data_IF_921591069272
#
_entry.id   IF_921591069272
#
_cell.length_a   1.000
_cell.length_b   1.000
_cell.length_c   1.000
_cell.angle_alpha   90.00
_cell.angle_beta   90.00
_cell.angle_gamma   90.00
#
_symmetry.space_group_name_H-M   'P 1'
#
loop_
_entity.id
_entity.type
_entity.pdbx_description
1 polymer ?
#
# COMPACT_ATOMS: atom_id res chain seq x y z
N UNK A 1 64.16 -32.83 45.99
CA UNK A 1 63.94 -34.17 44.82
C UNK A 1 62.57 -33.34 44.71
N UNK A 2 62.36 -32.05 43.63
CA UNK A 2 61.41 -31.03 43.40
C UNK A 2 60.97 -31.63 41.94
N UNK A 3 59.58 -32.40 41.82
CA UNK A 3 58.83 -32.51 40.68
C UNK A 3 57.80 -31.57 39.92
N UNK A 4 58.43 -30.54 38.89
CA UNK A 4 57.53 -29.72 38.59
C UNK A 4 56.82 -30.46 37.11
N UNK A 5 55.15 -29.98 37.56
CA UNK A 5 54.33 -30.25 36.44
C UNK A 5 53.84 -29.40 35.73
N UNK A 6 54.36 -29.28 34.35
CA UNK A 6 53.55 -28.87 33.36
C UNK A 6 52.11 -28.62 33.05
N UNK A 7 51.28 -27.87 32.89
CA UNK A 7 50.11 -28.10 32.20
C UNK A 7 50.28 -27.07 31.09
N UNK A 8 49.56 -28.07 30.67
CA UNK A 8 49.80 -27.29 28.51
C UNK A 8 48.34 -27.16 28.76
N UNK A 9 48.31 -25.93 28.63
CA UNK A 9 46.57 -24.70 28.39
C UNK A 9 46.18 -25.61 26.42
N UNK A 10 44.99 -25.96 26.45
CA UNK A 10 45.12 -26.36 24.45
C UNK A 10 43.96 -25.29 24.34
N UNK A 11 44.34 -23.84 23.92
CA UNK A 11 43.67 -23.02 23.06
C UNK A 11 42.67 -23.52 22.23
N UNK A 12 41.49 -23.69 22.25
CA UNK A 12 39.84 -24.16 21.27
C UNK A 12 40.03 -22.40 20.64
N UNK A 13 40.30 -22.57 19.73
CA UNK A 13 39.69 -21.46 18.66
C UNK A 13 38.34 -22.03 17.92
N UNK A 14 36.84 -21.80 18.48
CA UNK A 14 35.89 -21.18 17.70
C UNK A 14 36.23 -20.14 16.56
N UNK A 15 36.14 -21.39 15.47
CA UNK A 15 35.79 -20.32 14.48
C UNK A 15 34.45 -19.78 14.23
N UNK A 16 34.08 -18.56 14.46
CA UNK A 16 32.89 -18.49 13.95
C UNK A 16 32.76 -17.97 12.60
N UNK A 17 32.29 -19.10 11.85
CA UNK A 17 32.11 -19.33 10.05
C UNK A 17 30.78 -18.48 9.84
N UNK A 18 31.09 -17.13 9.44
CA UNK A 18 30.25 -16.51 8.94
C UNK A 18 29.66 -16.29 7.73
N UNK A 19 28.44 -17.69 7.66
CA UNK A 19 27.70 -17.60 6.94
C UNK A 19 27.29 -16.42 6.60
N UNK A 20 27.87 -16.12 4.99
CA UNK A 20 27.56 -15.19 3.87
C UNK A 20 26.21 -15.37 3.62
N UNK A 21 25.11 -14.90 3.79
CA UNK A 21 23.88 -15.52 2.98
C UNK A 21 24.67 -14.31 1.48
N UNK A 22 24.78 -15.14 0.35
CA UNK A 22 25.03 -14.99 -0.68
C UNK A 22 23.73 -14.26 -1.06
N UNK A 23 23.95 -13.05 -1.73
CA UNK A 23 23.13 -11.99 -2.49
C UNK A 23 23.23 -12.90 -3.26
N UNK A 24 22.23 -13.64 -3.79
CA UNK A 24 21.83 -14.08 -5.10
C UNK A 24 21.50 -13.11 -6.43
N UNK A 25 22.97 -12.31 -7.25
CA UNK A 25 22.41 -11.57 -8.15
C UNK A 25 21.23 -11.79 -9.30
N UNK A 26 20.71 -11.16 -10.21
CA UNK A 26 19.51 -11.29 -11.27
C UNK A 26 20.12 -12.33 -12.10
N UNK A 27 19.69 -13.36 -12.23
CA UNK A 27 20.38 -13.76 -13.80
C UNK A 27 19.44 -12.86 -15.14
N UNK A 28 20.00 -12.68 -15.91
CA UNK A 28 19.67 -11.73 -16.96
C UNK A 28 20.02 -12.98 -17.93
N UNK A 29 19.22 -13.24 -18.97
CA UNK A 29 18.01 -12.18 -19.53
C UNK A 29 16.98 -12.98 -18.65
N UNK A 30 16.65 -11.84 -17.99
CA UNK A 30 14.99 -12.16 -16.59
C UNK A 30 13.74 -12.24 -17.55
N UNK A 31 12.81 -13.29 -16.72
CA UNK A 31 11.32 -13.44 -17.24
C UNK A 31 10.65 -13.25 -16.25
N UNK A 32 9.64 -12.10 -16.05
CA UNK A 32 8.74 -12.45 -15.32
C UNK A 32 7.16 -12.14 -16.03
N UNK A 33 6.50 -12.78 -15.33
CA UNK A 33 5.00 -12.73 -15.78
C UNK A 33 4.22 -12.07 -14.84
N UNK A 34 3.57 -11.02 -15.59
CA UNK A 34 2.87 -9.87 -14.79
C UNK A 34 1.62 -9.65 -15.65
N UNK A 35 0.42 -9.95 -14.49
CA UNK A 35 -0.73 -9.36 -14.97
C UNK A 35 -1.06 -10.38 -16.95
N UNK A 36 -0.70 -11.30 -16.84
CA UNK A 36 -1.43 -11.82 -18.65
C UNK A 36 -0.08 -11.19 -19.12
N UNK A 37 0.63 -10.66 -19.09
CA UNK A 37 2.00 -10.64 -19.94
C UNK A 37 3.22 -11.01 -19.43
N UNK A 38 4.71 -11.67 -19.90
CA UNK A 38 5.48 -12.11 -19.76
C UNK A 38 6.39 -10.67 -20.57
N UNK A 39 7.06 -10.72 -19.71
CA UNK A 39 7.89 -9.39 -19.59
C UNK A 39 9.76 -9.75 -19.47
N UNK A 40 10.59 -9.45 -20.47
CA UNK A 40 11.51 -10.17 -21.03
C UNK A 40 12.67 -9.01 -20.77
N UNK A 41 13.55 -9.25 -19.72
CA UNK A 41 14.61 -7.77 -19.17
C UNK A 41 16.30 -8.27 -19.79
N UNK A 42 16.99 -8.42 -20.80
CA UNK A 42 18.10 -8.76 -21.24
C UNK A 42 19.65 -8.19 -20.00
N UNK A 43 18.70 -6.79 -19.15
CA UNK A 43 20.07 -6.11 -18.40
C UNK A 43 18.94 -5.80 -17.49
N UNK A 44 19.06 -5.09 -15.90
CA UNK A 44 18.24 -3.91 -15.34
C UNK A 44 18.01 -3.00 -15.71
N UNK A 45 17.22 -2.36 -16.02
CA UNK A 45 16.41 -1.33 -16.71
C UNK A 45 17.34 -0.41 -15.81
N UNK A 46 17.46 1.10 -16.88
CA UNK A 46 18.26 2.14 -16.62
C UNK A 46 17.51 3.27 -15.58
N UNK A 47 16.08 3.26 -16.05
CA UNK A 47 15.21 4.19 -15.93
C UNK A 47 14.07 3.56 -15.85
N UNK A 48 13.06 4.87 -14.57
CA UNK A 48 11.54 3.55 -14.59
C UNK A 48 10.67 5.02 -14.45
N UNK A 49 9.41 5.44 -15.30
CA UNK A 49 8.89 5.77 -14.74
C UNK A 49 7.76 4.88 -14.14
N UNK A 50 6.93 6.04 -13.34
CA UNK A 50 5.68 5.40 -11.96
C UNK A 50 4.53 6.44 -12.68
N UNK A 51 3.80 5.58 -12.43
CA UNK A 51 2.22 5.90 -13.03
C UNK A 51 1.54 5.54 -11.23
N UNK A 52 1.63 6.16 -9.93
CA UNK A 52 0.77 5.86 -8.92
C UNK A 52 1.87 6.33 -7.78
N UNK A 53 1.57 6.59 -7.01
CA UNK A 53 2.15 6.38 -5.85
C UNK A 53 2.79 5.39 -5.21
N UNK A 54 1.73 4.28 -4.73
CA UNK A 54 2.47 3.06 -4.17
C UNK A 54 3.89 2.42 -5.06
N UNK A 55 3.68 2.94 -6.34
CA UNK A 55 5.10 1.91 -7.40
C UNK A 55 6.06 2.81 -7.17
N UNK A 56 6.07 3.90 -6.81
CA UNK A 56 6.95 4.88 -6.94
C UNK A 56 7.25 4.47 -5.44
N UNK A 57 7.01 5.21 -4.28
CA UNK A 57 7.30 4.40 -2.66
C UNK A 57 8.05 3.07 -2.93
N UNK A 58 7.25 2.38 -3.36
CA UNK A 58 8.09 0.77 -3.04
C UNK A 58 9.53 1.00 -4.15
N UNK A 59 9.55 2.06 -5.58
CA UNK A 59 10.91 1.70 -5.20
C UNK A 59 11.79 3.02 -4.93
N UNK A 60 11.42 4.03 -4.08
CA UNK A 60 12.13 4.25 -3.10
C UNK A 60 12.65 3.99 -2.15
N UNK A 61 11.49 2.90 -1.85
CA UNK A 61 12.18 2.03 -0.02
C UNK A 61 13.14 0.98 -0.79
N UNK A 62 13.42 0.54 -2.03
CA UNK A 62 13.84 -0.55 -2.58
C UNK A 62 15.32 0.70 -2.99
N UNK A 63 16.20 1.70 -2.39
CA UNK A 63 17.12 2.01 -2.80
C UNK A 63 17.20 2.76 -4.22
N UNK A 64 16.18 2.69 -4.91
CA UNK A 64 16.07 2.80 -6.69
C UNK A 64 15.79 4.21 -7.07
N UNK A 65 15.45 5.07 -6.47
CA UNK A 65 15.47 6.57 -6.23
C UNK A 65 15.77 7.29 -7.37
N UNK A 66 16.96 7.07 -7.37
CA UNK A 66 17.71 7.53 -8.39
C UNK A 66 17.66 6.79 -10.23
N UNK A 67 16.63 6.13 -10.13
CA UNK A 67 16.50 5.35 -11.52
C UNK A 67 15.13 5.57 -11.78
N UNK A 68 14.54 6.58 -10.52
CA UNK A 68 13.07 7.18 -11.12
C UNK A 68 13.22 8.42 -11.71
N UNK A 69 12.90 8.10 -13.00
CA UNK A 69 12.93 9.55 -14.12
C UNK A 69 11.86 10.52 -14.27
N UNK A 70 10.57 10.06 -13.85
CA UNK A 70 9.21 10.74 -13.37
C UNK A 70 8.76 10.15 -13.05
N UNK A 71 7.33 10.39 -12.06
CA UNK A 71 6.34 9.92 -11.48
C UNK A 71 4.94 11.04 -11.47
N UNK A 72 4.05 9.83 -11.34
CA UNK A 72 2.64 10.69 -11.08
C UNK A 72 1.59 10.49 -10.32
N UNK A 73 0.43 10.63 -9.99
CA UNK A 73 -0.63 9.91 -9.69
C UNK A 73 -0.27 9.77 -8.04
N UNK A 74 -0.50 11.43 -7.72
CA UNK A 74 -0.80 11.56 -5.76
C UNK A 74 -1.26 11.64 -5.23
N UNK A 75 -2.08 10.65 -3.86
CA UNK A 75 -3.26 10.72 -3.58
C UNK A 75 -2.09 11.96 -1.98
N UNK A 76 -1.16 11.78 -1.29
CA UNK A 76 -0.76 12.27 0.11
C UNK A 76 0.61 12.92 -0.29
N UNK A 77 1.11 13.42 0.45
CA UNK A 77 2.90 13.99 0.91
C UNK A 77 3.23 12.29 0.32
N UNK A 78 4.55 12.59 -0.24
CA UNK A 78 5.65 11.47 -0.36
C UNK A 78 6.11 11.08 1.34
N UNK A 79 5.90 10.22 1.85
CA UNK A 79 6.58 9.67 2.90
C UNK A 79 7.79 10.40 3.52
N UNK A 80 8.15 11.12 4.70
CA UNK A 80 9.00 11.92 5.51
C UNK A 80 10.29 11.36 4.51
N UNK A 81 10.55 10.13 4.76
CA UNK A 81 11.96 9.18 4.57
C UNK A 81 12.12 9.38 3.24
N UNK A 82 11.66 10.03 2.18
CA UNK A 82 11.76 10.22 0.46
C UNK A 82 11.56 11.32 0.14
N UNK A 83 11.56 12.30 1.29
CA UNK A 83 11.09 13.82 0.77
C UNK A 83 12.37 14.15 -0.14
N UNK A 84 13.63 14.03 0.17
CA UNK A 84 14.90 14.55 -0.70
C UNK A 84 15.01 13.70 -1.54
N UNK A 85 15.15 12.53 -1.74
CA UNK A 85 14.88 11.90 -3.43
C UNK A 85 13.82 12.15 -4.43
N UNK A 86 12.64 12.43 -3.91
CA UNK A 86 11.45 12.67 -4.51
C UNK A 86 11.16 14.03 -4.73
N UNK A 87 12.00 15.22 -4.14
CA UNK A 87 12.43 16.83 -4.84
C UNK A 87 13.11 16.39 -6.11
N UNK A 88 13.70 15.68 -6.44
CA UNK A 88 14.49 15.39 -7.49
C UNK A 88 14.09 14.92 -8.48
N UNK A 89 12.82 14.05 -8.26
CA UNK A 89 12.09 13.56 -8.86
C UNK A 89 11.14 14.03 -10.23
N UNK A 90 11.19 14.42 -11.03
CA UNK A 90 10.19 15.17 -11.82
C UNK A 90 8.81 14.50 -11.91
N UNK A 91 7.60 15.25 -11.50
CA UNK A 91 5.93 15.32 -11.35
C UNK A 91 5.73 15.19 -12.74
N UNK A 92 5.61 14.28 -13.12
CA UNK A 92 4.60 14.20 -14.58
C UNK A 92 3.05 14.66 -14.90
N UNK A 93 2.52 14.50 -13.78
CA UNK A 93 0.87 15.04 -13.76
C UNK A 93 0.84 14.64 -12.05
N UNK A 94 -0.29 15.50 -11.68
CA UNK A 94 -0.84 15.21 -10.20
C UNK A 94 -1.98 13.80 -10.73
N UNK A 95 -2.42 13.92 -11.55
CA UNK A 95 -3.03 12.90 -12.18
C UNK A 95 -2.25 12.05 -13.32
N UNK A 96 -3.23 11.24 -13.95
CA UNK A 96 -2.57 10.71 -14.76
C UNK A 96 -1.93 11.55 -16.25
N UNK A 97 -0.49 11.04 -16.26
CA UNK A 97 -0.22 11.90 -17.50
C UNK A 97 -0.27 11.38 -18.83
N UNK A 98 -0.06 11.99 -19.96
CA UNK A 98 -0.18 11.69 -21.50
C UNK A 98 1.00 10.87 -21.31
N UNK A 99 0.19 10.00 -22.72
CA UNK A 99 1.53 9.02 -23.01
C UNK A 99 2.30 9.49 -23.61
N UNK A 100 2.38 10.85 -24.85
CA UNK A 100 3.74 11.73 -25.01
C UNK A 100 4.85 11.78 -23.75
N UNK A 101 4.25 12.58 -22.68
CA UNK A 101 4.66 12.95 -21.42
C UNK A 101 5.86 11.86 -20.88
N UNK A 102 5.28 10.69 -20.75
CA UNK A 102 5.46 9.58 -20.57
C UNK A 102 7.15 9.08 -21.23
N UNK A 103 6.47 8.83 -22.49
CA UNK A 103 7.44 7.98 -23.62
C UNK A 103 8.63 9.08 -23.56
N UNK A 104 8.42 10.28 -23.71
CA UNK A 104 9.46 11.39 -24.13
C UNK A 104 10.93 11.06 -23.03
N UNK A 105 10.27 10.89 -22.16
CA UNK A 105 12.02 10.04 -20.93
C UNK A 105 12.22 9.11 -21.44
N UNK A 106 12.02 8.37 -22.00
CA UNK A 106 12.43 6.89 -22.57
C UNK A 106 12.73 5.79 -21.98
N UNK A 107 11.79 5.42 -20.69
CA UNK A 107 12.01 4.60 -20.13
C UNK A 107 12.42 3.26 -19.97
N UNK A 108 13.11 2.43 -19.54
CA UNK A 108 13.08 1.19 -19.44
C UNK A 108 12.05 0.30 -19.37
N UNK A 109 11.82 0.90 -18.10
CA UNK A 109 10.42 0.28 -17.48
C UNK A 109 8.70 1.28 -17.07
N UNK A 110 7.95 1.17 -17.51
CA UNK A 110 6.91 1.71 -16.85
C UNK A 110 6.22 0.96 -15.37
N UNK A 111 6.07 1.51 -14.50
CA UNK A 111 5.20 1.13 -13.27
C UNK A 111 4.18 1.38 -13.25
N UNK A 112 3.03 1.03 -13.35
CA UNK A 112 1.42 1.01 -12.82
C UNK A 112 0.71 0.88 -12.22
N UNK A 113 0.33 1.51 -10.98
CA UNK A 113 -0.52 1.01 -9.99
C UNK A 113 -2.06 0.19 -10.28
N UNK A 114 -2.49 0.93 -11.33
CA UNK A 114 -3.86 0.36 -11.45
C UNK A 114 -3.49 0.06 -12.72
N UNK A 115 -5.06 -0.82 -13.19
CA UNK A 115 -5.09 -1.38 -14.53
C UNK A 115 -5.73 -0.25 -15.81
N UNK A 116 -6.53 0.64 -14.95
CA UNK A 116 -7.15 1.38 -15.94
C UNK A 116 -6.34 2.25 -16.32
N UNK A 117 -5.25 2.97 -16.08
CA UNK A 117 -3.92 3.99 -16.21
C UNK A 117 -3.46 3.13 -17.51
N UNK A 118 -3.07 1.41 -17.82
CA UNK A 118 -2.46 1.35 -18.85
C UNK A 118 -2.91 -0.46 -19.51
N UNK A 119 -4.05 -0.62 -19.12
CA UNK A 119 -5.14 -1.74 -19.69
C UNK A 119 -5.68 -0.98 -20.77
N UNK A 120 -6.84 -2.03 -20.91
CA UNK A 120 -7.13 -2.27 -22.62
C UNK A 120 -8.13 -1.04 -22.97
N UNK A 121 -8.85 -0.02 -21.96
CA UNK A 121 -9.38 1.13 -22.05
C UNK A 121 -7.80 2.20 -21.55
N UNK A 122 -6.92 2.06 -21.27
CA UNK A 122 -6.09 3.00 -20.42
C UNK A 122 -5.97 4.26 -20.45
N UNK A 123 -6.36 4.80 -19.67
CA UNK A 123 -6.37 6.79 -19.85
C UNK A 123 -4.85 7.20 -19.98
N UNK A 124 -3.99 6.86 -20.01
CA UNK A 124 -2.14 6.70 -20.31
C UNK A 124 -1.94 6.49 -21.73
N UNK A 125 -2.44 4.83 -21.94
CA UNK A 125 -2.16 4.28 -23.21
C UNK A 125 -2.18 2.43 -22.69
N UNK A 126 -2.68 2.21 -23.80
CA UNK A 126 -2.36 0.67 -23.58
C UNK A 126 -1.05 -0.05 -23.11
N UNK A 127 -0.98 -1.16 -22.77
CA UNK A 127 0.11 -1.96 -22.95
C UNK A 127 0.92 -2.36 -23.97
N UNK A 128 0.22 -2.61 -25.04
CA UNK A 128 0.13 -2.73 -26.18
C UNK A 128 1.13 -1.61 -27.19
N UNK A 129 0.75 -0.62 -26.84
CA UNK A 129 1.14 0.59 -27.38
C UNK A 129 2.45 0.99 -26.85
N UNK A 130 2.84 0.95 -25.01
CA UNK A 130 4.14 0.66 -24.98
C UNK A 130 4.92 0.20 -25.14
N UNK A 131 4.54 -1.49 -25.27
CA UNK A 131 5.91 -2.40 -25.91
C UNK A 131 5.71 -2.24 -27.21
N UNK A 132 5.08 -1.82 -28.30
CA UNK A 132 4.85 -1.54 -29.56
C UNK A 132 6.59 -0.77 -29.63
N UNK A 133 6.84 0.44 -28.93
CA UNK A 133 7.64 1.38 -28.73
C UNK A 133 8.80 0.51 -28.05
N UNK A 134 8.63 -0.61 -27.66
CA UNK A 134 9.94 -1.62 -26.61
C UNK A 134 9.85 -1.14 -24.98
N UNK A 135 8.63 -0.65 -24.74
CA UNK A 135 9.15 -0.31 -23.41
C UNK A 135 8.02 -0.84 -22.74
N UNK A 136 8.47 -2.12 -21.75
CA UNK A 136 8.08 -3.33 -21.06
C UNK A 136 6.98 -2.74 -19.85
N UNK A 137 6.00 -2.69 -19.40
CA UNK A 137 5.38 -2.39 -18.92
C UNK A 137 5.00 -3.44 -17.29
N UNK A 138 5.07 -2.93 -16.32
CA UNK A 138 4.43 -3.50 -15.05
C UNK A 138 3.42 -3.07 -14.39
N UNK A 139 2.64 -3.41 -14.53
CA UNK A 139 1.27 -3.47 -13.78
C UNK A 139 1.06 -4.22 -12.15
N UNK A 140 1.33 -3.16 -10.99
CA UNK A 140 1.24 -3.84 -9.61
C UNK A 140 0.30 -4.72 -9.62
N UNK A 141 0.74 -5.94 -9.14
CA UNK A 141 0.11 -8.01 -9.32
C UNK A 141 -1.96 -7.38 -8.38
N UNK A 142 -1.69 -6.69 -7.16
CA UNK A 142 -2.96 -6.31 -6.02
C UNK A 142 -3.62 -5.77 -7.07
N UNK A 143 -3.40 -5.05 -8.50
CA UNK A 143 -4.82 -4.30 -9.30
C UNK A 143 -5.25 -5.46 -10.92
N UNK A 144 -4.51 -6.72 -10.47
CA UNK A 144 -5.04 -8.02 -11.18
C UNK A 144 -5.52 -9.12 -10.94
N UNK A 145 -4.68 -9.61 -9.86
CA UNK A 145 -4.77 -10.98 -8.75
C UNK A 145 -5.93 -10.69 -8.11
N UNK A 146 -6.98 -11.49 -8.59
CA UNK A 146 -8.28 -11.75 -7.89
C UNK A 146 -9.16 -10.51 -8.10
N UNK A 147 -9.21 -10.10 -9.40
CA UNK A 147 -9.85 -8.72 -9.86
C UNK A 147 -10.07 -8.62 -11.58
N UNK A 148 -11.31 -8.32 -11.52
CA UNK A 148 -11.73 -8.31 -13.04
C UNK A 148 -11.94 -6.67 -13.40
N UNK A 149 -10.65 -6.59 -14.22
CA UNK A 149 -10.53 -4.98 -14.45
C UNK A 149 -11.54 -4.69 -15.69
N UNK A 150 -12.29 -5.65 -16.19
CA UNK A 150 -13.41 -5.52 -17.54
C UNK A 150 -14.84 -4.92 -16.82
N UNK A 151 -14.88 -4.80 -15.77
CA UNK A 151 -16.56 -4.59 -15.03
C UNK A 151 -15.95 -4.01 -14.25
N UNK A 152 -16.59 -2.39 -14.28
CA UNK A 152 -16.99 -0.95 -13.62
C UNK A 152 -15.53 -0.61 -13.90
N UNK A 153 -15.74 0.95 -13.27
CA UNK A 153 -14.82 2.05 -14.22
C UNK A 153 -13.24 1.81 -13.45
N UNK A 154 -13.33 1.23 -12.21
CA UNK A 154 -11.75 0.65 -11.49
C UNK A 154 -12.04 -0.76 -11.56
N UNK A 155 -12.37 -1.58 -12.54
CA UNK A 155 -12.53 -2.88 -11.95
C UNK A 155 -13.09 -3.79 -11.13
N UNK A 156 -13.47 -4.39 -10.86
CA UNK A 156 -13.93 -5.58 -9.59
C UNK A 156 -13.59 -6.64 -8.89
N UNK A 157 -13.30 -6.47 -7.72
CA UNK A 157 -12.52 -7.82 -6.82
C UNK A 157 -13.30 -8.69 -6.90
N UNK A 158 -12.72 -9.81 -7.52
CA UNK A 158 -14.05 -11.03 -7.44
C UNK A 158 -13.07 -11.94 -6.09
N UNK A 159 -12.65 -11.76 -5.52
CA UNK A 159 -11.72 -12.48 -4.45
C UNK A 159 -11.36 -11.24 -3.37
N UNK A 160 -11.15 -11.45 -1.79
CA UNK A 160 -10.75 -10.74 -0.54
C UNK A 160 -9.16 -10.56 -1.57
N UNK A 161 -8.59 -8.96 -1.28
CA UNK A 161 -7.61 -8.71 -1.10
C UNK A 161 -6.45 -9.62 -0.25
N UNK A 162 -5.42 -10.37 -0.87
CA UNK A 162 -4.29 -10.81 0.02
C UNK A 162 -3.09 -10.04 -0.47
N UNK A 163 -2.56 -10.05 0.53
CA UNK A 163 -1.40 -9.21 0.73
C UNK A 163 0.11 -9.61 0.19
N UNK A 164 0.37 -10.57 -0.31
CA UNK A 164 0.91 -11.71 -1.04
C UNK A 164 1.31 -10.87 -2.69
N UNK A 165 0.18 -10.27 -3.09
CA UNK A 165 0.10 -9.18 -4.04
C UNK A 165 1.14 -8.24 -4.23
N UNK A 166 1.13 -7.18 -2.71
CA UNK A 166 1.78 -6.79 -2.66
C UNK A 166 3.39 -7.00 -2.32
N UNK A 167 3.68 -8.12 -1.86
CA UNK A 167 4.93 -8.61 -1.63
C UNK A 167 5.36 -9.10 -2.78
N UNK A 168 4.91 -9.72 -3.79
CA UNK A 168 4.99 -9.90 -5.07
C UNK A 168 5.66 -8.74 -5.77
N UNK A 169 5.09 -8.30 -5.81
CA UNK A 169 5.07 -6.14 -6.34
C UNK A 169 6.39 -6.24 -6.00
N UNK A 170 6.98 -6.46 -4.73
CA UNK A 170 8.33 -5.70 -4.16
C UNK A 170 9.33 -6.92 -4.67
N UNK A 171 8.85 -7.94 -4.43
CA UNK A 171 9.69 -9.24 -4.80
C UNK A 171 10.52 -9.02 -6.60
N UNK A 172 9.06 -8.95 -7.05
CA UNK A 172 9.36 -8.80 -8.81
C UNK A 172 10.28 -7.28 -9.18
N UNK A 173 9.96 -6.23 -8.83
CA UNK A 173 10.56 -5.36 -8.91
C UNK A 173 12.03 -4.96 -8.28
N UNK A 174 12.15 -5.59 -7.46
CA UNK A 174 13.29 -6.13 -6.88
C UNK A 174 14.35 -6.92 -7.48
N UNK A 175 13.82 -8.37 -8.23
CA UNK A 175 14.40 -8.49 -9.02
C UNK A 175 15.01 -8.41 -10.15
N UNK A 176 13.82 -7.24 -10.58
CA UNK A 176 14.15 -6.92 -12.29
C UNK A 176 14.73 -5.47 -12.12
N UNK A 177 15.45 -5.17 -11.21
CA UNK A 177 16.35 -3.89 -10.66
C UNK A 177 17.71 -5.05 -10.37
N UNK A 178 18.03 -6.30 -9.87
CA UNK A 178 19.01 -6.87 -9.12
C UNK A 178 19.26 -6.21 -7.56
N UNK A 179 17.92 -5.94 -7.13
CA UNK A 179 18.25 -5.96 -5.61
C UNK A 179 17.38 -6.06 -4.57
N UNK A 180 17.27 -7.67 -4.56
CA UNK A 180 16.02 -8.84 -3.92
C UNK A 180 16.50 -8.65 -2.94
N UNK A 181 17.86 -8.52 -1.94
CA UNK A 181 17.94 -8.43 -0.58
C UNK A 181 17.34 -7.31 -0.04
N UNK A 182 17.42 -5.92 -0.67
CA UNK A 182 16.58 -4.65 -0.07
C UNK A 182 15.20 -5.32 -0.37
N UNK A 183 14.32 -6.21 -1.80
CA UNK A 183 13.22 -6.17 -1.80
C UNK A 183 12.88 -7.50 -0.53
N UNK A 184 13.54 -7.78 0.06
CA UNK A 184 13.23 -9.02 1.22
C UNK A 184 13.34 -8.42 2.52
N UNK A 185 14.30 -7.34 2.79
CA UNK A 185 14.47 -6.83 3.88
C UNK A 185 12.80 -5.63 4.12
N UNK A 186 12.74 -5.63 2.88
CA UNK A 186 10.79 -4.37 3.02
C UNK A 186 10.00 -5.10 3.46
N UNK A 187 9.66 -6.20 2.86
CA UNK A 187 8.62 -7.48 3.15
C UNK A 187 8.77 -7.94 4.37
N UNK A 188 10.04 -8.22 5.32
CA UNK A 188 10.25 -8.42 6.57
C UNK A 188 9.78 -7.52 7.17
N UNK A 189 10.12 -6.68 6.89
CA UNK A 189 9.50 -5.03 7.64
C UNK A 189 8.06 -4.70 7.67
N UNK A 190 7.58 -4.76 6.68
CA UNK A 190 6.35 -4.56 6.74
C UNK A 190 5.66 -5.51 7.23
N UNK A 191 5.69 -7.28 7.08
CA UNK A 191 5.18 -8.26 7.68
C UNK A 191 5.28 -7.83 9.68
N UNK A 192 6.79 -7.52 9.76
CA UNK A 192 7.15 -7.24 11.50
C UNK A 192 5.97 -5.72 11.80
N UNK A 193 6.25 -4.81 11.02
CA UNK A 193 5.26 -4.05 11.52
C UNK A 193 3.67 -4.22 11.72
N UNK A 194 2.93 -5.22 10.84
CA UNK A 194 1.38 -5.85 10.62
C UNK A 194 1.54 -6.54 11.51
N UNK A 195 2.36 -7.55 12.53
CA UNK A 195 2.35 -8.31 13.31
C UNK A 195 2.46 -7.47 15.26
N UNK A 196 2.74 -6.50 14.90
CA UNK A 196 3.24 -5.07 16.01
C UNK A 196 1.78 -4.47 16.20
N UNK A 197 1.07 -3.92 15.27
CA UNK A 197 -0.38 -3.21 15.01
C UNK A 197 -1.40 -4.31 15.52
N UNK A 198 -1.41 -5.62 14.65
CA UNK A 198 -2.55 -6.67 15.09
C UNK A 198 -2.06 -7.36 16.50
N UNK A 199 -0.66 -7.87 17.51
CA UNK A 199 -0.72 -7.82 18.97
C UNK A 199 -1.12 -6.76 19.62
N UNK A 200 -1.17 -5.44 18.96
CA UNK A 200 -1.22 -3.89 20.02
C UNK A 200 -2.88 -3.87 20.22
N UNK A 201 -3.38 -4.20 19.42
CA UNK A 201 -4.99 -4.34 19.05
C UNK A 201 -5.86 -5.55 19.89
N UNK A 202 -4.70 -6.94 19.83
CA UNK A 202 -5.20 -7.85 20.86
C UNK A 202 -4.81 -7.54 22.23
N UNK A 203 -3.61 -7.04 22.65
CA UNK A 203 -3.62 -6.49 23.82
C UNK A 203 -4.34 -5.50 24.70
N UNK A 204 -4.87 -5.00 23.88
CA UNK A 204 -5.96 -3.92 24.25
C UNK A 204 -6.92 -4.31 25.59
N UNK A 205 -6.97 -5.99 25.32
CA UNK A 205 -8.07 -6.65 25.52
C UNK A 205 -9.99 -6.22 25.12
N UNK A 206 -9.99 -5.22 24.22
CA UNK A 206 -11.38 -4.99 23.47
C UNK A 206 -12.02 -5.71 23.11
N UNK A 207 -13.20 -6.28 23.14
CA UNK A 207 -14.22 -7.54 22.84
C UNK A 207 -14.75 -6.29 22.02
N UNK A 208 -15.46 -7.31 20.59
CA UNK A 208 -16.37 -7.09 20.01
C UNK A 208 -15.97 -6.49 18.88
N UNK A 209 -15.02 -5.63 18.93
CA UNK A 209 -14.60 -4.50 17.66
C UNK A 209 -14.77 -4.14 16.64
N UNK A 210 -15.43 -3.20 16.31
CA UNK A 210 -16.31 -2.76 14.91
C UNK A 210 -15.67 -1.80 14.29
N UNK A 211 -15.67 -1.19 12.67
CA UNK A 211 -15.37 -0.29 12.36
C UNK A 211 -16.28 -0.25 11.18
N UNK A 212 -15.99 0.84 10.30
CA UNK A 212 -16.40 1.78 8.80
C UNK A 212 -14.99 2.64 8.97
N UNK A 213 -14.90 2.43 7.59
CA UNK A 213 -13.79 3.65 6.98
C UNK A 213 -14.15 4.49 5.94
N UNK A 214 -14.20 5.45 5.25
CA UNK A 214 -15.19 6.50 5.23
C UNK A 214 -13.81 6.89 3.95
N UNK A 215 -13.84 6.28 2.94
CA UNK A 215 -12.75 6.88 2.00
C UNK A 215 -13.16 8.15 1.61
N UNK A 216 -13.91 8.60 0.51
CA UNK A 216 -14.42 10.18 0.07
C UNK A 216 -15.80 9.97 -0.02
N UNK A 217 -16.13 10.57 -0.59
CA UNK A 217 -17.86 11.12 -1.10
C UNK A 217 -17.58 11.85 -2.47
N UNK A 218 -18.63 11.57 -3.62
CA UNK A 218 -18.82 12.22 -4.45
C UNK A 218 -19.17 13.55 -4.43
N UNK A 219 -19.74 13.97 -3.08
CA UNK A 219 -20.26 15.71 -2.69
C UNK A 219 -20.51 14.94 -0.86
N UNK A 220 -20.58 16.13 -0.56
CA UNK A 220 -20.82 15.46 1.26
C UNK A 220 -22.22 15.30 1.32
N UNK A 221 -23.37 15.89 0.71
CA UNK A 221 -24.78 15.56 1.15
C UNK A 221 -24.97 13.81 0.47
N UNK A 222 -23.86 13.16 -0.23
CA UNK A 222 -24.66 11.92 -1.07
C UNK A 222 -23.71 10.91 -0.16
N UNK A 223 -24.36 9.52 -0.05
CA UNK A 223 -23.88 8.15 0.20
C UNK A 223 -22.23 8.46 0.07
N UNK A 224 -21.33 7.85 1.25
CA UNK A 224 -20.31 7.75 0.98
C UNK A 224 -19.92 6.59 0.34
N UNK A 225 -18.37 6.58 -0.29
CA UNK A 225 -17.61 5.80 -0.90
C UNK A 225 -17.28 4.66 0.62
N UNK A 226 -17.22 3.95 1.35
CA UNK A 226 -17.02 2.86 2.12
C UNK A 226 -16.42 1.96 1.53
N UNK A 227 -15.64 1.40 2.84
CA UNK A 227 -14.46 0.21 2.79
C UNK A 227 -15.56 -1.44 2.80
N UNK A 228 -16.01 -1.66 2.14
CA UNK A 228 -16.45 -3.46 1.84
C UNK A 228 -15.43 -4.10 2.08
N UNK A 229 -16.14 -5.72 2.07
CA UNK A 229 -15.29 -6.54 2.56
C UNK A 229 -13.82 -7.56 1.81
N UNK A 230 -13.83 -6.79 0.29
CA UNK A 230 -12.65 -7.31 -0.32
C UNK A 230 -11.29 -6.64 -0.79
N UNK A 231 -11.95 -5.33 -0.33
CA UNK A 231 -10.77 -4.38 -0.70
C UNK A 231 -9.31 -4.47 0.59
N UNK A 232 -8.63 -3.53 0.56
CA UNK A 232 -7.00 -3.30 1.16
C UNK A 232 -7.86 -3.39 2.33
N UNK A 233 -8.24 -1.95 2.56
CA UNK A 233 -9.02 -2.03 3.87
C UNK A 233 -10.05 -2.97 4.61
N UNK A 234 -10.74 -3.57 3.94
CA UNK A 234 -11.38 -4.42 4.10
C UNK A 234 -10.12 -5.93 4.74
N UNK A 235 -9.34 -6.44 4.14
CA UNK A 235 -8.28 -6.82 4.40
C UNK A 235 -7.67 -6.47 5.92
N UNK A 236 -7.41 -5.32 5.89
CA UNK A 236 -6.73 -4.31 7.37
C UNK A 236 -7.63 -4.66 8.82
N UNK A 237 -8.92 -4.25 8.36
CA UNK A 237 -9.59 -4.41 9.59
C UNK A 237 -9.93 -6.10 9.75
N UNK A 238 -9.84 -7.16 9.14
CA UNK A 238 -9.64 -8.41 9.28
C UNK A 238 -8.50 -8.69 10.13
N UNK A 239 -7.37 -8.46 9.85
CA UNK A 239 -6.22 -8.95 10.46
C UNK A 239 -6.11 -8.51 11.85
N UNK A 240 -6.31 -6.52 12.10
CA UNK A 240 -6.47 -6.33 13.02
C UNK A 240 -7.71 -6.65 13.95
N UNK A 241 -8.37 -7.41 13.54
CA UNK A 241 -9.61 -8.39 14.33
C UNK A 241 -10.65 -7.28 14.47
N UNK A 242 -10.50 -6.80 13.50
CA UNK A 242 -12.05 -5.60 14.00
C UNK A 242 -13.16 -6.04 12.60
N UNK A 243 -14.27 -5.93 13.24
CA UNK A 243 -15.63 -6.24 12.58
C UNK A 243 -16.01 -5.45 11.57
N UNK A 244 -15.86 -5.19 10.01
CA UNK A 244 -16.49 -4.25 9.36
C UNK A 244 -17.78 -4.21 9.03
N UNK A 245 -18.46 -2.99 9.81
CA UNK A 245 -19.92 -2.74 9.48
C UNK A 245 -20.36 -3.08 8.36
N UNK A 246 -19.90 -2.42 7.30
CA UNK A 246 -20.30 -2.18 5.81
C UNK A 246 -20.05 -4.34 5.12
N UNK A 247 -20.88 -4.68 5.11
CA UNK A 247 -21.15 -6.05 4.88
C UNK A 247 -20.79 -6.24 3.32
N UNK A 248 -21.20 -5.22 2.18
CA UNK A 248 -21.09 -5.51 1.06
C UNK A 248 -19.47 -6.18 0.57
N UNK A 249 -19.95 -7.02 -0.62
CA UNK A 249 -18.32 -7.39 -0.69
C UNK A 249 -17.75 -6.97 -1.69
N UNK A 250 -18.19 -5.32 -2.50
CA UNK A 250 -17.32 -4.94 -3.30
C UNK A 250 -16.45 -4.09 -2.15
N UNK A 251 -15.33 -3.31 -3.03
CA UNK A 251 -13.93 -2.62 -2.67
C UNK A 251 -14.97 -1.88 -1.90
N UNK A 252 -15.14 -0.88 -2.74
CA UNK A 252 -15.52 0.48 -2.06
C UNK A 252 -17.28 0.77 -2.29
N UNK A 253 -18.51 0.10 -2.16
CA UNK A 253 -19.61 0.43 -2.28
C UNK A 253 -20.17 2.08 -1.38
N UNK A 254 -21.18 2.46 -1.95
CA UNK A 254 -21.57 3.39 -1.23
C UNK A 254 -22.69 2.66 -0.50
N UNK A 255 -22.47 3.70 0.63
CA UNK A 255 -23.72 3.29 2.11
C UNK A 255 -24.05 4.08 2.62
N UNK A 256 -25.47 4.75 2.68
CA UNK A 256 -25.84 5.70 3.51
C UNK A 256 -25.63 5.47 5.27
N UNK A 257 -25.90 7.07 6.03
CA UNK A 257 -25.06 7.14 6.98
C UNK A 257 -26.09 6.46 7.95
N UNK A 258 -26.88 6.76 7.60
CA UNK A 258 -28.35 5.84 8.62
C UNK A 258 -27.66 4.53 8.89
N UNK A 259 -27.40 3.77 7.95
CA UNK A 259 -27.00 2.38 7.79
C UNK A 259 -25.72 2.34 8.68
N UNK A 260 -24.72 3.26 8.72
CA UNK A 260 -23.64 3.03 9.62
C UNK A 260 -23.75 3.16 11.25
N UNK A 261 -24.87 4.49 11.06
CA UNK A 261 -25.16 4.97 12.31
C UNK A 261 -25.91 3.84 13.17
N UNK A 262 -26.68 2.90 12.70
CA UNK A 262 -27.39 1.69 13.18
C UNK A 262 -26.65 1.02 13.60
N UNK A 263 -25.61 0.59 13.13
CA UNK A 263 -24.27 -0.03 12.77
C UNK A 263 -23.55 -0.19 14.50
N UNK A 264 -23.54 1.63 14.24
CA UNK A 264 -22.62 2.44 15.37
C UNK A 264 -21.34 1.59 15.51
N UNK A 265 -20.67 1.74 14.81
CA UNK A 265 -18.85 0.71 14.89
C UNK A 265 -18.65 1.57 16.24
N UNK A 266 -17.56 0.79 16.78
CA UNK A 266 -16.11 0.88 17.67
C UNK A 266 -15.50 2.38 17.33
N UNK A 267 -15.10 2.42 16.02
CA UNK A 267 -14.12 3.23 15.38
C UNK A 267 -14.73 3.43 14.26
N UNK A 268 -14.10 4.67 13.80
CA UNK A 268 -14.53 5.68 12.60
C UNK A 268 -13.26 5.33 12.14
N UNK A 269 -12.59 5.29 10.78
CA UNK A 269 -11.31 5.34 10.22
C UNK A 269 -12.39 6.48 8.47
N UNK A 270 -11.26 7.63 8.83
CA UNK A 270 -11.96 8.34 7.61
C UNK A 270 -9.99 8.53 6.60
N UNK A 271 -10.06 8.52 5.33
CA UNK A 271 -8.61 8.90 4.39
C UNK A 271 -9.01 9.87 4.73
N UNK A 272 -7.43 10.45 4.27
CA UNK A 272 -7.50 11.73 4.37
C UNK A 272 -6.57 12.22 2.69
N UNK A 273 -6.48 12.97 2.08
CA UNK A 273 -5.65 13.16 0.38
C UNK A 273 -5.15 14.46 0.20
N UNK A 274 -4.28 15.48 -0.02
CA UNK A 274 -3.96 16.32 0.12
C UNK A 274 -4.60 16.67 -1.98
N UNK A 275 -4.49 15.46 -2.46
CA UNK A 275 -5.34 15.76 -3.80
C UNK A 275 -6.86 15.88 -4.19
N UNK A 276 -7.23 16.85 -3.79
CA UNK A 276 -8.84 17.46 -3.40
C UNK A 276 -9.61 17.03 -4.53
N UNK A 277 -9.83 16.09 -5.36
CA UNK A 277 -10.93 15.73 -6.71
C UNK A 277 -12.41 16.24 -6.24
N UNK A 278 -12.68 15.75 -4.93
CA UNK A 278 -13.85 15.44 -4.22
C UNK A 278 -14.12 16.68 -3.09
N UNK A 279 -14.93 17.66 -2.25
CA UNK A 279 -15.19 17.93 -0.91
C UNK A 279 -14.81 17.02 0.14
N UNK A 280 -15.09 15.91 0.09
CA UNK A 280 -15.28 14.45 1.33
C UNK A 280 -13.83 13.89 1.18
N UNK A 281 -12.44 14.47 0.34
CA UNK A 281 -11.12 13.97 0.45
C UNK A 281 -10.52 15.01 1.24
N UNK A 282 -11.55 16.33 1.43
CA UNK A 282 -10.58 17.00 2.89
C UNK A 282 -11.27 16.06 4.32
N UNK A 283 -10.13 15.98 4.62
CA UNK A 283 -10.56 14.89 6.25
C UNK A 283 -11.17 16.07 7.34
N UNK A 284 -10.91 17.54 7.32
CA UNK A 284 -11.34 17.92 8.29
C UNK A 284 -12.87 18.33 8.21
N UNK A 285 -13.43 18.36 6.81
CA UNK A 285 -14.96 18.55 6.41
C UNK A 285 -15.44 17.16 6.60
N UNK A 286 -14.64 16.34 6.49
CA UNK A 286 -15.12 14.62 7.20
C UNK A 286 -16.04 15.15 8.32
N UNK A 287 -14.84 15.32 9.77
CA UNK A 287 -14.94 15.79 10.79
C UNK A 287 -15.91 17.00 11.35
N UNK A 288 -16.02 17.92 10.01
CA UNK A 288 -17.30 18.96 10.74
C UNK A 288 -18.30 18.46 10.20
N UNK A 289 -18.39 17.01 9.22
CA UNK A 289 -19.53 16.83 8.91
C UNK A 289 -19.71 15.75 10.02
N UNK A 290 -18.99 14.86 10.19
CA UNK A 290 -19.71 13.88 11.36
C UNK A 290 -20.08 14.62 12.51
N UNK A 291 -19.35 15.60 13.15
CA UNK A 291 -20.40 16.46 13.93
C UNK A 291 -21.33 17.08 14.15
N UNK A 292 -21.86 17.08 12.82
CA UNK A 292 -23.05 18.77 12.53
C UNK A 292 -24.12 17.83 12.14
N UNK A 293 -23.94 16.83 10.96
CA UNK A 293 -24.79 15.80 10.80
C UNK A 293 -25.92 14.81 11.85
N UNK A 294 -27.46 15.21 11.93
CA UNK A 294 -28.20 15.11 12.15
C UNK A 294 -28.10 13.53 12.66
N UNK A 295 -27.39 12.21 12.13
CA UNK A 295 -27.54 11.20 12.09
C UNK A 295 -25.90 10.97 12.83
N UNK A 296 -25.04 11.47 12.38
CA UNK A 296 -23.60 10.96 12.05
C UNK A 296 -23.50 11.56 13.46
N UNK A 297 -23.21 12.16 14.10
CA UNK A 297 -23.23 13.19 15.34
C UNK A 297 -23.70 12.19 16.61
N UNK A 298 -24.37 11.10 16.20
CA UNK A 298 -25.12 10.57 17.56
C UNK A 298 -24.64 9.28 17.77
N UNK A 299 -23.42 8.84 16.83
CA UNK A 299 -22.26 7.62 17.10
C UNK A 299 -21.66 7.73 18.24
N UNK A 300 -21.17 6.39 18.68
CA UNK A 300 -20.64 6.83 19.48
C UNK A 300 -19.07 7.13 19.61
N UNK A 301 -18.34 6.35 18.03
CA UNK A 301 -17.36 6.97 17.89
C UNK A 301 -17.05 8.29 17.80
N UNK A 302 -18.08 8.98 17.67
CA UNK A 302 -18.03 10.44 17.08
C UNK A 302 -17.71 10.93 18.29
N UNK A 303 -19.18 10.85 19.38
CA UNK A 303 -19.04 11.98 20.91
C UNK A 303 -17.87 11.51 21.47
N UNK A 304 -17.20 10.29 21.30
CA UNK A 304 -16.07 10.25 22.24
C UNK A 304 -14.52 10.30 21.15
N UNK A 305 -14.67 10.91 20.03
CA UNK A 305 -13.50 11.12 19.45
C UNK A 305 -12.76 9.68 19.08
N UNK A 306 -13.59 8.83 18.67
CA UNK A 306 -13.02 7.52 18.64
C UNK A 306 -12.83 7.22 16.92
N UNK A 307 -12.11 8.02 16.18
CA UNK A 307 -12.03 8.52 14.79
C UNK A 307 -10.52 8.01 14.65
N UNK A 308 -9.67 7.13 13.78
CA UNK A 308 -8.68 7.39 13.02
C UNK A 308 -8.83 7.93 11.67
N UNK A 309 -7.59 8.80 11.80
CA UNK A 309 -7.49 9.78 10.31
C UNK A 309 -5.98 8.86 9.33
N UNK A 310 -6.57 8.13 8.45
CA UNK A 310 -5.61 8.00 7.50
C UNK A 310 -5.24 8.05 6.41
N UNK A 311 -3.70 7.75 5.77
CA UNK A 311 -3.80 8.39 4.70
C UNK A 311 -4.29 7.66 3.21
N UNK A 312 -4.85 8.40 2.67
CA UNK A 312 -6.19 7.46 1.58
C UNK A 312 -5.18 6.22 1.20
N UNK A 313 -3.75 6.49 0.66
CA UNK A 313 -2.80 5.52 0.53
C UNK A 313 -2.28 4.23 1.06
N UNK A 314 -2.44 4.68 2.25
CA UNK A 314 -2.45 3.22 3.34
C UNK A 314 -3.97 2.94 3.04
N UNK A 315 -4.71 2.88 2.57
CA UNK A 315 -6.31 2.15 2.46
C UNK A 315 -6.06 1.32 1.10
N UNK A 316 -4.68 1.99 0.49
CA UNK A 316 -4.26 0.83 -0.77
C UNK A 316 -3.19 -0.13 -1.11
N UNK A 317 -3.29 -1.06 -1.37
CA UNK A 317 -2.08 -1.81 -1.98
C UNK A 317 -0.78 -0.96 -2.28
N UNK A 318 -0.45 -0.65 -0.97
CA UNK A 318 0.89 0.50 -0.74
C UNK A 318 1.91 -0.35 0.39
N UNK A 319 3.08 0.32 0.36
CA UNK A 319 3.96 -0.22 1.64
C UNK A 319 3.37 0.65 3.14
N UNK A 320 2.32 1.70 2.85
CA UNK A 320 1.54 2.55 3.59
C UNK A 320 0.73 1.25 4.62
N UNK A 321 0.43 0.19 4.04
CA UNK A 321 -0.53 -0.29 4.33
C UNK A 321 -0.25 -0.55 6.51
N UNK A 322 1.26 -0.38 6.43
CA UNK A 322 1.59 -1.02 7.77
C UNK A 322 1.47 0.48 8.30
N UNK A 323 1.44 1.84 7.85
CA UNK A 323 1.16 3.19 8.80
C UNK A 323 -0.13 3.16 8.73
N UNK A 324 -1.21 2.72 8.04
CA UNK A 324 -2.63 2.65 7.99
C UNK A 324 -2.94 0.92 9.28
N UNK A 325 -2.96 0.47 9.23
CA UNK A 325 -2.81 -0.88 10.90
C UNK A 325 -2.48 -0.04 12.02
N UNK A 326 -1.20 0.83 12.03
CA UNK A 326 -0.94 1.04 13.18
C UNK A 326 -1.60 2.04 13.49
N UNK A 327 -2.28 2.86 12.92
CA UNK A 327 -3.11 4.27 13.03
C UNK A 327 -4.51 3.75 13.24
N UNK A 328 -5.05 2.49 13.25
CA UNK A 328 -6.23 2.07 13.54
C UNK A 328 -6.05 1.28 14.86
N UNK A 329 -4.80 0.63 14.75
CA UNK A 329 -4.30 0.12 16.04
C UNK A 329 -4.23 1.42 17.18
N UNK A 330 -4.00 2.35 17.08
CA UNK A 330 -3.69 3.12 18.17
C UNK A 330 -4.97 3.73 18.42
N UNK A 331 -5.97 3.74 17.79
CA UNK A 331 -6.90 4.48 17.94
C UNK A 331 -8.07 3.35 18.62
N UNK A 332 -7.84 2.00 18.75
CA UNK A 332 -8.60 0.92 19.26
C UNK A 332 -7.85 1.00 20.97
N UNK A 333 -6.14 1.51 21.07
CA UNK A 333 -5.99 1.19 22.07
C UNK A 333 -6.21 2.86 22.94
N UNK A 334 -6.61 3.92 22.27
CA UNK A 334 -7.30 5.25 23.02
C UNK A 334 -8.35 4.89 23.43
N UNK A 335 -9.21 3.97 22.39
CA UNK A 335 -10.98 3.68 22.78
C UNK A 335 -10.73 3.17 23.80
N UNK A 336 -9.73 2.14 24.23
CA UNK A 336 -9.82 1.54 25.17
C UNK A 336 -9.41 2.29 26.80
N UNK A 337 -8.58 3.03 26.62
CA UNK A 337 -7.69 3.63 27.89
C UNK A 337 -9.32 4.80 28.41
N UNK A 338 -10.27 5.13 27.58
CA UNK A 338 -11.23 6.27 27.71
C UNK A 338 -12.13 5.35 28.58
N UNK A 339 -12.53 4.28 28.88
CA UNK A 339 -12.99 3.13 30.02
C UNK A 339 -12.56 2.79 31.09
#
# INVERSE_FOLDING_TARGET
>A
MSTRHHIAAALLALGLGSLSLGAHATHYPLKVDNCGYTLEFSKAPGSVITVGQAGTEVLYALGLGSKVAGTSVWFNPVLPKFKDINAKVPRLADNDPSFEAVVEKRPGLVVSQFEWQIGKEGVVATREQFHDLKIPTYLMPSDCEGKDNLVGADGTRMKPYDIAALYKSISQLAEIFDVEADGQALVDDLKARQSVAVQKVKDSGIKDLSAAVWFSSADMDVDPYMAGQQGVAGYMLKELGLRNVVTSAEEWPTVGWETIAKANPTILVIARMDRRRFPADDYEKKLEFLKNDPVTRHMDAVKNGRIAIVDADALQASIRIADGMEAIADAVVKAGAAH
#
